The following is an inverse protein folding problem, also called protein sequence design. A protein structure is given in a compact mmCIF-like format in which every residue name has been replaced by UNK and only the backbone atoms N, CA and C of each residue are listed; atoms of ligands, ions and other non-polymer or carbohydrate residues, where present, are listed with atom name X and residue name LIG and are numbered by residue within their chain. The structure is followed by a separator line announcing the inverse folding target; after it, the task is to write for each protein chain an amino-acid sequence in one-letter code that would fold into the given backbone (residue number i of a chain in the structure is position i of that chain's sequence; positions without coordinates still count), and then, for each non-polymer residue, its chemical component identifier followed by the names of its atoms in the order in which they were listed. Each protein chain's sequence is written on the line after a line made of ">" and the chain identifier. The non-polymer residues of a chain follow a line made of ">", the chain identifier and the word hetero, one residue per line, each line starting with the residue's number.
data_IF_469265139873
#
_entry.id   IF_469265139873
#
_cell.length_a   1.000
_cell.length_b   1.000
_cell.length_c   1.000
_cell.angle_alpha   90.00
_cell.angle_beta   90.00
_cell.angle_gamma   90.00
#
_symmetry.space_group_name_H-M   'P 1'
#
loop_
_entity.id
_entity.type
_entity.pdbx_description
1 polymer ?
#
# COMPACT_ATOMS: atom_id res chain seq x y z
N UNK A 1 -15.22 1.90 8.86
CA UNK A 1 -14.61 1.01 7.87
C UNK A 1 -13.58 0.48 9.03
N UNK A 2 -13.47 -0.67 8.96
CA UNK A 2 -11.89 -1.11 9.61
C UNK A 2 -10.77 -0.97 9.33
N UNK A 3 -9.36 -1.36 9.39
CA UNK A 3 -8.25 -1.63 8.65
C UNK A 3 -8.06 -2.32 7.56
N UNK A 4 -8.67 -3.81 8.17
CA UNK A 4 -8.79 -4.81 6.70
C UNK A 4 -9.35 -3.58 5.84
N UNK A 5 -10.46 -3.44 5.66
CA UNK A 5 -11.34 -2.77 4.60
C UNK A 5 -11.19 -1.54 4.00
N UNK A 6 -9.94 -0.61 4.86
CA UNK A 6 -9.57 0.47 4.36
C UNK A 6 -8.15 -0.44 3.32
N UNK A 7 -7.44 -1.28 4.16
CA UNK A 7 -6.11 -1.66 3.09
C UNK A 7 -7.07 -2.70 2.46
N UNK A 8 -7.77 -3.14 2.20
CA UNK A 8 -8.68 -3.81 0.84
C UNK A 8 -8.83 -2.73 -0.15
N UNK A 9 -9.41 -1.65 -0.12
CA UNK A 9 -9.64 -0.35 -0.70
C UNK A 9 -7.98 0.18 -1.39
N UNK A 10 -7.63 0.05 -0.80
CA UNK A 10 -6.26 0.81 -0.93
C UNK A 10 -5.34 -0.26 -2.13
N UNK A 11 -5.67 -1.77 -1.91
CA UNK A 11 -5.00 -2.48 -2.68
C UNK A 11 -5.73 -2.58 -3.92
N UNK A 12 -6.97 -2.34 -4.08
CA UNK A 12 -8.03 -2.36 -4.99
C UNK A 12 -7.75 -1.11 -5.95
N UNK A 13 -7.31 -0.05 -5.44
CA UNK A 13 -6.98 0.77 -5.81
C UNK A 13 -5.67 0.89 -6.68
N UNK A 14 -4.48 0.57 -5.85
CA UNK A 14 -3.24 0.30 -6.36
C UNK A 14 -3.16 -0.68 -7.70
N UNK A 15 -3.82 -1.92 -7.36
CA UNK A 15 -3.97 -3.34 -8.38
C UNK A 15 -4.86 -2.27 -9.59
N UNK A 16 -5.87 -1.29 -9.60
CA UNK A 16 -6.02 -0.58 -10.56
C UNK A 16 -5.66 0.16 -11.23
N UNK A 17 -4.51 1.08 -11.00
CA UNK A 17 -3.40 1.43 -11.45
C UNK A 17 -2.47 1.05 -12.01
N UNK A 18 -2.02 -0.05 -11.77
CA UNK A 18 -1.23 -1.06 -12.67
C UNK A 18 -1.46 -1.61 -13.74
N UNK A 19 -2.78 -1.60 -13.65
CA UNK A 19 -3.09 -2.48 -14.84
C UNK A 19 -3.73 -1.19 -16.10
N UNK A 20 -3.69 -0.10 -15.76
CA UNK A 20 -3.35 1.38 -16.73
C UNK A 20 -1.91 1.52 -16.31
N UNK A 21 -0.87 1.12 -16.46
CA UNK A 21 0.48 0.69 -16.71
C UNK A 21 0.73 2.15 -15.55
N UNK A 22 0.19 2.36 -14.01
CA UNK A 22 0.96 3.35 -13.34
C UNK A 22 1.08 2.40 -11.94
N UNK A 23 2.91 2.79 -11.58
CA UNK A 23 3.23 1.76 -10.73
C UNK A 23 3.81 2.62 -9.54
N UNK A 24 4.00 2.04 -8.28
CA UNK A 24 4.30 2.78 -7.34
C UNK A 24 6.03 2.62 -6.94
N UNK A 25 6.51 4.01 -6.78
CA UNK A 25 8.05 4.36 -6.54
C UNK A 25 8.06 4.68 -4.84
N UNK A 26 9.21 4.92 -4.75
CA UNK A 26 9.73 5.57 -3.44
C UNK A 26 9.62 6.98 -3.42
N UNK A 27 9.74 7.89 -4.56
CA UNK A 27 9.70 9.13 -4.98
C UNK A 27 11.26 9.33 -5.63
N UNK A 28 11.82 8.19 -5.58
CA UNK A 28 13.49 8.47 -6.25
C UNK A 28 13.15 7.68 -7.85
N UNK A 29 12.20 6.93 -7.91
CA UNK A 29 11.81 6.09 -8.63
C UNK A 29 12.12 4.66 -8.53
N UNK A 30 12.57 4.39 -7.61
CA UNK A 30 12.63 2.89 -7.32
C UNK A 30 11.55 2.49 -6.89
N UNK A 31 11.53 0.98 -7.24
CA UNK A 31 10.33 -0.18 -7.11
C UNK A 31 9.89 -0.02 -5.73
N UNK A 32 8.71 0.25 -5.25
CA UNK A 32 8.51 -0.63 -3.96
C UNK A 32 8.02 -2.07 -3.51
N UNK A 33 8.61 -2.29 -2.81
CA UNK A 33 8.36 -3.88 -2.67
C UNK A 33 7.57 -4.33 -1.52
N UNK A 34 7.34 -3.61 -0.72
CA UNK A 34 5.95 -3.76 0.24
C UNK A 34 5.15 -2.57 0.81
N UNK A 35 4.38 -2.96 1.23
CA UNK A 35 3.43 -1.66 1.89
C UNK A 35 2.69 -1.82 2.75
N UNK A 36 2.89 -1.33 3.84
CA UNK A 36 1.85 -1.42 4.94
C UNK A 36 1.02 -0.46 5.49
N UNK A 37 -0.34 -0.80 6.16
CA UNK A 37 -1.16 0.63 6.33
C UNK A 37 -0.80 0.17 7.63
N UNK A 38 -1.06 1.01 8.60
CA UNK A 38 -1.07 1.07 10.64
C UNK A 38 -1.64 1.47 10.56
N UNK A 39 -2.86 0.99 12.14
CA UNK A 39 -3.63 1.92 12.79
C UNK A 39 -2.86 2.16 13.83
N UNK A 40 -2.94 3.29 14.33
CA UNK A 40 -2.50 4.48 15.20
C UNK A 40 -3.42 5.22 16.49
N UNK A 41 -3.00 4.84 17.63
CA UNK A 41 -3.45 5.69 19.02
C UNK A 41 -3.30 7.03 18.71
N UNK A 42 -4.28 8.01 19.48
CA UNK A 42 -4.12 8.94 19.75
C UNK A 42 -2.80 9.25 20.36
N UNK A 43 -1.98 8.55 20.55
CA UNK A 43 -0.60 9.45 21.55
C UNK A 43 0.32 8.82 19.58
N UNK A 44 0.09 8.42 18.62
CA UNK A 44 0.78 8.05 17.22
C UNK A 44 1.57 6.51 17.50
N UNK A 45 1.06 5.72 18.52
CA UNK A 45 1.29 4.32 18.72
C UNK A 45 0.74 3.58 17.60
N UNK A 46 1.36 2.81 17.23
CA UNK A 46 0.97 1.31 16.20
C UNK A 46 0.23 0.59 17.16
N UNK A 47 -1.19 0.66 16.94
CA UNK A 47 -1.76 -1.29 17.96
C UNK A 47 -1.92 -1.82 16.72
N UNK A 48 -2.09 -1.77 15.38
CA UNK A 48 -2.23 -2.90 14.81
C UNK A 48 -1.72 -2.95 13.04
N UNK A 49 -1.80 -3.54 12.29
CA UNK A 49 -1.12 -3.65 10.80
C UNK A 49 -1.66 -4.41 9.83
N UNK A 50 -1.48 -3.90 8.35
CA UNK A 50 -2.16 -4.73 7.52
C UNK A 50 -1.26 -4.48 6.47
N UNK A 51 -0.91 -5.60 5.52
CA UNK A 51 0.09 -6.12 4.85
C UNK A 51 -0.76 -5.65 3.48
N UNK A 52 -0.33 -4.72 2.54
CA UNK A 52 -0.78 -4.53 0.97
C UNK A 52 0.27 -4.83 -0.04
N UNK A 53 -0.44 -5.85 -0.55
CA UNK A 53 0.13 -6.33 -1.72
C UNK A 53 0.18 -5.63 -3.02
N UNK A 54 1.40 -5.61 -3.27
CA UNK A 54 1.90 -4.46 -4.47
C UNK A 54 1.67 -5.33 -5.33
N UNK A 55 1.48 -5.21 -6.43
CA UNK A 55 1.55 -5.71 -7.94
C UNK A 55 3.28 -5.88 -8.79
N UNK A 56 3.29 -6.93 -8.95
CA UNK A 56 5.23 -6.70 -9.91
C UNK A 56 5.32 -5.44 -10.45
N UNK A 57 6.36 -4.55 -10.38
CA UNK A 57 6.24 -3.68 -10.76
C UNK A 57 8.28 -4.14 -11.86
N UNK A 58 7.80 -3.48 -13.47
CA UNK A 58 9.18 -3.63 -14.18
C UNK A 58 9.99 -2.31 -13.79
N UNK A 59 9.99 -1.90 -12.96
CA UNK A 59 11.01 -1.10 -12.37
C UNK A 59 12.40 -1.82 -11.62
N UNK A 60 11.67 -2.99 -11.51
CA UNK A 60 13.17 -3.84 -10.71
C UNK A 60 13.91 -4.33 -11.48
#
# INVERSE_FOLDING_TARGET
>A
MTLEEHARAIEAAIQSAARDGYYLDDGEGLAVTGLELNDVDDADRITSWEEIRLPESPLI
#
